data_IF_081629186983
#
_entry.id   IF_081629186983
#
_cell.length_a   1.000
_cell.length_b   1.000
_cell.length_c   1.000
_cell.angle_alpha   90.00
_cell.angle_beta   90.00
_cell.angle_gamma   90.00
#
_symmetry.space_group_name_H-M   'P 1'
#
loop_
_entity.id
_entity.type
_entity.pdbx_description
1 polymer ?
#
# COMPACT_ATOMS: atom_id res chain seq x y z
N UNK A 1 44.64 -0.21 24.88
CA UNK A 1 43.91 -2.02 24.69
C UNK A 1 43.12 -2.18 25.48
N UNK A 2 41.79 -1.74 25.45
CA UNK A 2 40.74 -1.89 26.44
C UNK A 2 39.71 -2.93 26.51
N UNK A 3 39.60 -4.38 27.21
CA UNK A 3 38.56 -5.14 27.25
C UNK A 3 37.18 -4.57 28.26
N UNK A 4 36.65 -4.27 27.13
CA UNK A 4 35.19 -4.09 28.12
C UNK A 4 34.62 -5.14 27.87
N UNK A 5 33.96 -6.09 29.03
CA UNK A 5 33.73 -7.07 29.68
C UNK A 5 32.33 -6.46 29.57
N UNK A 6 31.05 -7.05 28.64
CA UNK A 6 29.85 -6.63 29.07
C UNK A 6 28.97 -7.62 29.62
N UNK A 7 28.76 -7.16 30.73
CA UNK A 7 27.70 -7.90 31.96
C UNK A 7 26.25 -8.24 31.56
N UNK A 8 25.74 -9.25 31.24
CA UNK A 8 24.63 -9.30 31.32
C UNK A 8 23.89 -10.06 32.86
N UNK A 9 23.38 -8.73 33.39
CA UNK A 9 22.42 -8.77 34.41
C UNK A 9 21.12 -9.02 33.98
N UNK A 10 20.41 -10.09 34.89
CA UNK A 10 19.11 -11.06 34.73
C UNK A 10 18.37 -10.33 35.67
N UNK A 11 17.28 -9.21 35.89
CA UNK A 11 16.88 -9.30 37.23
C UNK A 11 15.15 -9.77 37.08
N UNK A 12 15.03 -10.61 37.68
CA UNK A 12 14.17 -11.47 38.03
C UNK A 12 13.10 -10.75 39.23
N UNK A 13 11.67 -10.07 38.64
CA UNK A 13 10.97 -9.81 39.49
C UNK A 13 9.91 -10.78 40.02
N UNK A 14 10.24 -11.08 41.17
CA UNK A 14 9.35 -11.93 41.86
C UNK A 14 8.32 -10.82 42.37
N UNK A 15 6.69 -11.36 41.80
CA UNK A 15 5.10 -10.74 42.56
C UNK A 15 4.98 -11.66 43.34
N UNK A 16 5.02 -11.66 44.75
CA UNK A 16 4.25 -12.87 45.78
C UNK A 16 2.82 -12.95 45.61
N UNK A 17 2.42 -13.82 44.97
CA UNK A 17 1.02 -14.63 45.94
C UNK A 17 -0.38 -13.62 46.15
N UNK A 18 -1.74 -14.22 46.04
CA UNK A 18 -2.41 -13.74 46.55
C UNK A 18 -3.70 -14.30 45.93
N UNK A 19 -4.21 -15.59 46.12
CA UNK A 19 -5.60 -16.47 45.88
C UNK A 19 -5.50 -17.33 44.22
N UNK A 20 -5.94 -18.62 44.81
CA UNK A 20 -6.05 -19.99 43.81
C UNK A 20 -7.59 -19.60 43.32
N UNK A 21 -7.97 -20.24 41.92
CA UNK A 21 -7.91 -21.36 41.84
C UNK A 21 -7.78 -22.06 40.52
N UNK A 22 -7.25 -23.35 39.96
CA UNK A 22 -8.02 -24.29 38.91
C UNK A 22 -8.12 -23.68 37.88
N UNK A 23 -7.61 -23.43 36.39
CA UNK A 23 -7.58 -24.76 35.55
C UNK A 23 -6.68 -24.63 34.62
N UNK A 24 -5.51 -25.99 33.57
CA UNK A 24 -4.78 -25.70 33.04
C UNK A 24 -5.45 -25.53 31.47
N UNK A 25 -4.48 -24.47 30.89
CA UNK A 25 -4.18 -24.81 29.48
C UNK A 25 -2.85 -23.51 29.09
N UNK A 26 -1.78 -24.18 28.39
CA UNK A 26 -1.20 -22.89 28.42
C UNK A 26 -1.25 -22.33 26.27
N UNK A 27 -1.71 -20.86 26.78
CA UNK A 27 -1.74 -19.93 25.36
C UNK A 27 -0.32 -19.13 25.88
N UNK A 28 0.53 -20.02 24.81
CA UNK A 28 1.66 -18.99 24.54
C UNK A 28 0.95 -17.56 23.65
N UNK A 29 1.01 -16.55 24.65
CA UNK A 29 0.96 -15.31 23.83
C UNK A 29 2.25 -14.12 23.53
N UNK A 30 2.68 -14.39 22.68
CA UNK A 30 4.03 -13.71 21.85
C UNK A 30 3.24 -12.43 21.52
N UNK A 31 3.42 -11.45 22.55
CA UNK A 31 3.51 -9.83 22.37
C UNK A 31 4.52 -9.61 22.32
N UNK A 32 4.75 -9.32 20.60
CA UNK A 32 5.99 -8.25 20.23
C UNK A 32 5.45 -6.78 20.65
N UNK A 33 5.90 -6.62 21.73
CA UNK A 33 5.35 -5.06 22.01
C UNK A 33 7.21 -4.52 21.81
N UNK A 34 7.07 -3.59 20.72
CA UNK A 34 8.35 -3.19 20.26
C UNK A 34 8.14 -1.30 20.54
N UNK A 35 8.95 -1.40 21.75
CA UNK A 35 9.60 0.10 22.39
C UNK A 35 10.77 0.59 21.16
N UNK A 36 10.51 1.82 20.94
CA UNK A 36 10.96 2.70 19.74
C UNK A 36 12.13 3.75 20.91
N UNK A 37 13.33 3.18 21.07
CA UNK A 37 14.65 4.23 21.86
C UNK A 37 15.52 4.88 20.86
N UNK A 38 15.99 5.90 20.84
CA UNK A 38 16.94 6.83 20.73
C UNK A 38 17.26 6.99 18.97
N UNK A 39 17.44 7.85 18.68
CA UNK A 39 17.52 7.95 17.39
C UNK A 39 18.96 8.20 17.05
N UNK A 40 19.76 7.55 16.08
CA UNK A 40 21.00 7.48 15.54
C UNK A 40 20.89 7.73 14.30
N UNK A 41 21.54 8.86 13.16
CA UNK A 41 21.28 8.26 11.86
C UNK A 41 22.37 7.74 11.09
N UNK A 42 23.21 7.01 11.67
CA UNK A 42 24.10 5.99 11.06
C UNK A 42 23.34 4.72 11.14
N UNK A 43 22.30 4.38 12.01
CA UNK A 43 21.77 3.38 11.79
C UNK A 43 20.71 3.11 10.84
N UNK A 44 20.03 4.16 10.26
CA UNK A 44 18.77 4.04 9.42
C UNK A 44 19.10 3.11 8.32
N UNK A 45 20.42 3.61 7.69
CA UNK A 45 20.57 2.85 6.03
C UNK A 45 20.74 1.04 6.77
N UNK A 46 21.67 1.03 7.29
CA UNK A 46 21.48 -0.66 7.74
C UNK A 46 20.42 -1.48 8.38
N UNK A 47 19.55 -0.53 9.27
CA UNK A 47 18.35 -0.91 9.68
C UNK A 47 17.24 -0.96 8.32
N UNK A 48 17.13 -0.52 7.58
CA UNK A 48 16.37 -0.65 6.39
C UNK A 48 16.95 -1.51 5.52
N UNK A 49 18.22 -1.51 4.75
CA UNK A 49 18.50 -2.60 4.60
C UNK A 49 18.81 -4.08 4.82
N UNK A 50 18.78 -4.09 5.92
CA UNK A 50 18.51 -5.33 7.17
C UNK A 50 17.21 -6.40 6.69
N UNK A 51 16.37 -5.07 6.66
CA UNK A 51 14.87 -5.24 6.93
C UNK A 51 14.41 -5.52 5.68
N UNK A 52 14.80 -4.68 4.64
CA UNK A 52 14.72 -5.91 3.39
C UNK A 52 14.91 -6.77 3.17
N UNK A 53 16.23 -7.22 3.56
CA UNK A 53 17.00 -8.59 3.04
C UNK A 53 15.93 -9.52 3.73
N UNK A 54 15.87 -9.05 5.34
CA UNK A 54 14.95 -10.24 6.31
C UNK A 54 13.52 -10.58 5.36
N UNK A 55 13.11 -9.75 4.81
CA UNK A 55 11.64 -9.70 4.17
C UNK A 55 12.09 -10.49 2.90
N UNK A 56 12.63 -9.93 2.08
CA UNK A 56 13.07 -10.91 0.73
C UNK A 56 13.36 -12.36 1.09
N UNK A 57 14.35 -12.47 2.22
CA UNK A 57 14.65 -13.66 2.17
C UNK A 57 13.31 -15.03 2.90
N UNK A 58 12.74 -14.09 3.75
CA UNK A 58 11.71 -14.68 4.44
C UNK A 58 10.70 -14.82 3.14
N UNK A 59 10.02 -14.17 2.53
CA UNK A 59 9.30 -14.23 1.21
C UNK A 59 9.51 -15.70 0.50
N UNK A 60 11.48 -15.45 -0.09
CA UNK A 60 12.05 -16.39 -0.98
C UNK A 60 12.06 -17.60 0.04
N UNK A 61 12.13 -18.20 1.06
CA UNK A 61 12.25 -19.08 2.01
C UNK A 61 10.86 -19.70 1.90
N UNK A 62 9.59 -18.79 2.26
CA UNK A 62 8.01 -19.20 2.31
C UNK A 62 7.99 -19.80 0.54
N UNK A 63 8.51 -19.18 -0.31
CA UNK A 63 7.92 -19.37 -1.92
C UNK A 63 9.07 -20.73 -1.99
N UNK A 64 10.20 -20.93 -1.93
CA UNK A 64 10.69 -22.37 -2.13
C UNK A 64 10.55 -22.98 -1.00
N UNK A 65 9.42 -23.47 -0.28
CA UNK A 65 9.57 -24.32 0.88
C UNK A 65 8.54 -25.69 -0.35
N UNK A 66 9.17 -26.71 0.06
CA UNK A 66 8.88 -27.74 -0.53
C UNK A 66 7.22 -28.06 0.01
N UNK A 67 5.79 -28.17 -0.25
CA UNK A 67 4.24 -28.38 -0.08
C UNK A 67 4.14 -28.93 1.52
N UNK A 68 5.04 -29.93 1.77
CA UNK A 68 4.73 -31.35 2.82
C UNK A 68 5.41 -30.53 3.60
N UNK A 69 6.46 -29.69 3.76
CA UNK A 69 7.35 -28.90 4.69
C UNK A 69 6.39 -27.72 5.21
N UNK A 70 5.77 -27.12 4.42
CA UNK A 70 5.18 -25.84 4.49
C UNK A 70 3.78 -26.06 4.79
N UNK A 71 3.40 -27.23 4.59
CA UNK A 71 2.04 -27.63 5.70
C UNK A 71 2.30 -27.52 6.86
N UNK A 72 3.03 -28.15 7.35
CA UNK A 72 4.09 -28.38 8.29
C UNK A 72 4.12 -27.27 9.39
N UNK A 73 4.98 -26.09 8.74
CA UNK A 73 5.03 -24.73 9.99
C UNK A 73 3.81 -24.03 9.84
N UNK A 74 2.70 -24.42 9.13
CA UNK A 74 1.77 -23.48 8.95
C UNK A 74 2.08 -22.43 8.16
N UNK A 75 3.00 -22.34 6.91
CA UNK A 75 3.04 -21.10 6.46
C UNK A 75 2.19 -20.64 5.60
N UNK A 76 0.29 -21.36 5.59
CA UNK A 76 -0.66 -20.88 5.12
C UNK A 76 -1.25 -20.27 5.73
N UNK A 77 -0.68 -20.22 7.17
CA UNK A 77 -1.21 -19.37 8.61
C UNK A 77 -0.51 -18.38 8.68
N UNK A 78 0.81 -18.00 8.68
CA UNK A 78 1.64 -16.55 8.17
C UNK A 78 1.22 -15.94 6.75
N UNK A 79 1.24 -16.50 5.66
CA UNK A 79 0.81 -16.00 4.28
C UNK A 79 -0.86 -15.03 4.40
N UNK A 80 -1.91 -15.93 5.55
CA UNK A 80 -3.20 -16.02 5.56
C UNK A 80 -3.75 -14.68 6.35
N UNK A 81 -2.72 -14.01 6.87
CA UNK A 81 -3.12 -12.50 7.84
C UNK A 81 -3.24 -11.61 7.12
N UNK A 82 -3.50 -11.28 5.47
CA UNK A 82 -3.31 -10.23 4.68
C UNK A 82 -4.49 -10.19 3.72
N UNK A 83 -5.35 -11.39 3.01
CA UNK A 83 -6.46 -11.18 2.52
C UNK A 83 -7.64 -10.14 2.51
N UNK A 84 -7.60 -9.97 1.46
CA UNK A 84 -8.79 -8.45 1.94
C UNK A 84 -10.01 -9.27 2.57
N UNK A 85 -10.36 -8.31 3.81
CA UNK A 85 -11.85 -8.79 4.23
C UNK A 85 -13.03 -7.80 3.54
N UNK A 86 -13.57 -8.71 2.48
CA UNK A 86 -14.83 -8.35 1.74
C UNK A 86 -15.95 -8.13 2.89
N UNK A 87 -16.55 -6.95 3.25
CA UNK A 87 -18.38 -6.89 3.66
C UNK A 87 -19.22 -6.36 3.09
N UNK A 88 -20.29 -6.50 2.77
CA UNK A 88 -21.20 -5.55 2.17
C UNK A 88 -21.22 -4.51 2.31
N UNK A 89 -21.35 -4.05 1.37
CA UNK A 89 -21.26 -2.26 1.28
C UNK A 89 -22.61 -1.86 0.41
N UNK A 90 -22.84 -0.65 1.24
CA UNK A 90 -24.40 0.46 0.54
C UNK A 90 -23.62 1.59 0.11
N UNK A 91 -23.76 1.50 -1.31
CA UNK A 91 -23.24 2.72 -1.83
C UNK A 91 -24.19 3.46 -2.24
N UNK A 92 -22.78 4.99 -1.97
CA UNK A 92 -23.95 6.22 -2.46
C UNK A 92 -24.11 6.78 -3.69
N UNK A 93 -25.45 7.39 -3.68
CA UNK A 93 -25.68 7.79 -5.33
C UNK A 93 -24.36 7.93 -6.11
N UNK A 94 -23.54 8.89 -5.99
CA UNK A 94 -22.36 9.85 -6.51
C UNK A 94 -21.91 8.12 -6.94
N UNK A 95 -21.51 7.20 -5.85
CA UNK A 95 -20.21 6.52 -6.20
C UNK A 95 -21.39 5.39 -6.88
N UNK A 96 -22.51 4.91 -6.89
CA UNK A 96 -23.67 4.45 -7.92
C UNK A 96 -23.66 4.79 -9.11
N UNK A 97 -23.37 6.26 -9.36
CA UNK A 97 -23.73 6.77 -11.19
C UNK A 97 -22.61 6.35 -11.24
N UNK A 98 -20.77 7.16 -10.18
CA UNK A 98 -19.24 6.64 -11.33
C UNK A 98 -19.39 5.25 -11.44
N UNK A 99 -19.89 4.37 -10.93
CA UNK A 99 -19.68 2.77 -11.07
C UNK A 99 -20.32 2.67 -12.08
N UNK A 100 -21.52 2.98 -12.09
CA UNK A 100 -22.18 2.55 -13.76
C UNK A 100 -21.69 3.15 -14.81
N UNK A 101 -21.11 4.26 -14.75
CA UNK A 101 -20.55 4.86 -16.48
C UNK A 101 -19.30 3.75 -16.18
N UNK A 102 -18.30 3.27 -15.42
CA UNK A 102 -17.72 2.67 -15.68
C UNK A 102 -17.59 1.25 -16.46
N UNK A 103 -19.00 0.38 -15.23
CA UNK A 103 -19.73 -0.82 -16.00
C UNK A 103 -20.35 -1.16 -17.32
N UNK A 104 -20.39 0.46 -17.61
CA UNK A 104 -21.49 0.58 -18.88
C UNK A 104 -20.01 0.73 -19.97
N UNK A 105 -18.82 1.12 -19.59
CA UNK A 105 -17.84 1.23 -20.47
C UNK A 105 -17.35 -0.02 -20.68
N UNK A 106 -17.35 -1.01 -20.04
CA UNK A 106 -16.89 -2.74 -19.55
C UNK A 106 -18.04 -3.23 -20.39
N UNK A 107 -18.96 -3.25 -21.19
CA UNK A 107 -20.37 -3.78 -21.43
C UNK A 107 -20.75 -4.67 -20.18
N UNK A 108 -21.20 -4.43 -19.21
CA UNK A 108 -21.55 -5.16 -18.31
C UNK A 108 -22.90 -4.18 -17.69
N UNK A 109 -24.37 -4.71 -17.67
CA UNK A 109 -25.37 -4.00 -17.55
C UNK A 109 -26.01 -3.94 -16.79
N UNK A 110 -24.93 -4.15 -15.30
CA UNK A 110 -25.62 -4.35 -13.97
C UNK A 110 -24.73 -4.69 -13.18
N UNK A 111 -25.25 -4.60 -11.71
CA UNK A 111 -24.52 -5.40 -10.58
C UNK A 111 -25.91 -5.31 -9.30
N UNK A 112 -26.10 -6.45 -8.80
CA UNK A 112 -26.69 -7.00 -7.71
C UNK A 112 -26.18 -6.45 -7.00
N UNK A 113 -24.76 -7.42 -6.18
CA UNK A 113 -24.31 -6.76 -4.59
C UNK A 113 -22.95 -6.14 -4.83
N UNK A 114 -22.68 -5.24 -3.98
CA UNK A 114 -21.71 -4.45 -3.66
C UNK A 114 -20.83 -5.15 -2.24
N UNK A 115 -19.52 -5.46 -2.37
CA UNK A 115 -18.55 -5.16 -1.28
C UNK A 115 -17.53 -4.46 -1.17
N UNK A 116 -16.65 -4.12 0.00
CA UNK A 116 -16.00 -2.95 0.06
C UNK A 116 -15.04 -3.71 0.80
N UNK A 117 -13.23 -3.41 1.01
CA UNK A 117 -12.68 -3.58 1.56
C UNK A 117 -11.60 -2.09 2.24
N UNK A 118 -10.88 -2.15 3.21
CA UNK A 118 -10.04 -1.02 3.53
C UNK A 118 -8.81 -1.38 3.38
N UNK A 119 -8.44 -2.35 2.44
CA UNK A 119 -7.04 -2.82 2.33
C UNK A 119 -7.06 -4.31 1.04
N UNK A 120 -6.47 -3.71 0.23
CA UNK A 120 -6.17 -4.75 -1.03
C UNK A 120 -4.69 -4.69 -1.28
N UNK A 121 -4.09 -5.96 -1.50
CA UNK A 121 -2.71 -6.09 -1.44
C UNK A 121 -2.58 -6.01 -3.34
N UNK A 122 -1.54 -6.13 -3.65
CA UNK A 122 -1.34 -6.37 -5.65
C UNK A 122 0.17 -6.11 -5.43
N UNK A 123 0.94 -6.77 -6.30
CA UNK A 123 2.72 -7.02 -6.58
C UNK A 123 3.47 -6.66 -5.28
N UNK A 124 2.82 -6.92 -4.44
CA UNK A 124 3.73 -6.72 -2.79
C UNK A 124 3.46 -5.08 -2.25
N UNK A 125 2.22 -4.66 -2.85
CA UNK A 125 1.84 -3.33 -2.37
C UNK A 125 0.59 -3.33 -1.90
N UNK A 126 0.58 -2.54 -0.52
CA UNK A 126 -0.89 -2.41 -0.19
C UNK A 126 -1.35 -1.00 -0.55
N UNK A 127 -2.89 -0.76 -0.87
CA UNK A 127 -3.86 0.09 -1.40
C UNK A 127 -4.71 0.37 -0.17
N UNK A 128 -5.42 1.26 0.45
CA UNK A 128 -6.20 1.05 1.55
C UNK A 128 -6.86 2.64 1.08
N UNK A 129 -7.95 2.66 1.78
CA UNK A 129 -9.03 3.74 1.96
C UNK A 129 -8.13 5.04 2.35
N UNK A 130 -8.73 6.18 2.10
CA UNK A 130 -8.05 7.46 2.87
C UNK A 130 -8.32 7.68 4.42
N UNK A 131 -9.44 6.83 4.80
CA UNK A 131 -9.89 7.29 6.08
C UNK A 131 -9.02 5.77 6.74
N UNK A 132 -8.15 5.04 6.49
CA UNK A 132 -7.60 4.17 7.12
C UNK A 132 -6.03 4.29 6.98
N UNK A 133 -5.01 5.02 5.52
CA UNK A 133 -4.41 5.09 5.80
C UNK A 133 -4.19 6.00 4.43
N UNK A 134 -3.89 7.32 4.74
CA UNK A 134 -3.92 8.74 3.65
C UNK A 134 -2.47 8.01 2.99
N UNK A 135 -1.12 8.03 3.41
CA UNK A 135 -0.30 7.62 2.47
C UNK A 135 -0.29 6.60 1.22
N UNK A 136 -0.78 5.44 1.76
CA UNK A 136 -1.32 4.06 0.78
C UNK A 136 -2.47 4.23 -0.16
N UNK A 137 -3.02 5.16 0.17
CA UNK A 137 -4.84 5.78 -0.25
C UNK A 137 -4.02 6.65 -1.45
N UNK A 138 -3.09 7.36 -1.84
CA UNK A 138 -2.37 8.43 -2.85
C UNK A 138 -2.12 7.17 -4.02
N UNK A 139 -2.96 7.68 -5.01
CA UNK A 139 -2.50 7.13 -6.22
C UNK A 139 -2.09 7.52 -7.77
N UNK A 140 -1.06 7.40 -8.75
CA UNK A 140 -1.59 7.44 -9.91
C UNK A 140 -2.34 6.42 -10.68
N UNK A 141 -3.36 7.33 -11.90
CA UNK A 141 -3.57 6.27 -12.49
C UNK A 141 -4.31 6.69 -13.57
N UNK A 142 -5.14 6.23 -14.50
CA UNK A 142 -5.55 6.74 -16.14
C UNK A 142 -7.05 6.63 -16.18
N UNK A 143 -7.10 7.92 -16.13
CA UNK A 143 -8.72 8.53 -16.76
C UNK A 143 -8.66 8.69 -18.11
N UNK A 144 -9.63 8.65 -19.03
CA UNK A 144 -9.99 8.97 -20.07
C UNK A 144 -8.81 8.89 -21.33
N UNK A 145 -7.48 7.92 -21.14
CA UNK A 145 -6.80 8.13 -21.45
C UNK A 145 -5.64 9.02 -21.24
N UNK A 146 -5.64 9.71 -20.00
CA UNK A 146 -4.63 10.43 -19.34
C UNK A 146 -4.38 10.07 -17.67
N UNK A 147 -3.29 10.51 -17.86
CA UNK A 147 -2.61 9.92 -16.41
C UNK A 147 -2.99 10.66 -15.08
N UNK A 148 -3.18 10.64 -14.29
CA UNK A 148 -3.85 11.66 -13.39
C UNK A 148 -3.82 10.98 -11.92
N UNK A 149 -3.77 11.85 -10.75
CA UNK A 149 -3.70 11.76 -9.55
C UNK A 149 -5.11 11.65 -8.29
N UNK A 150 -5.56 10.62 -7.46
CA UNK A 150 -6.21 11.29 -6.62
C UNK A 150 -5.84 10.12 -5.34
N UNK A 151 -7.36 10.14 -4.34
CA UNK A 151 -6.91 9.72 -3.50
C UNK A 151 -8.21 8.18 -3.43
N UNK A 152 -7.74 7.31 -2.91
CA UNK A 152 -8.70 6.25 -2.46
C UNK A 152 -9.83 6.51 -1.53
N UNK A 153 -11.55 6.40 -1.95
CA UNK A 153 -12.20 6.44 -1.15
C UNK A 153 -12.77 4.97 -0.75
N UNK A 154 -12.88 4.44 -1.53
CA UNK A 154 -13.34 3.17 -1.85
C UNK A 154 -12.27 1.93 -2.63
N UNK A 155 -12.66 0.72 -1.90
CA UNK A 155 -12.19 -0.30 -2.79
C UNK A 155 -13.28 -1.35 -2.69
N UNK A 156 -13.66 -1.71 -4.27
CA UNK A 156 -14.95 -2.05 -4.14
C UNK A 156 -15.01 -3.49 -5.04
N UNK A 157 -15.74 -3.75 -4.98
CA UNK A 157 -16.03 -5.50 -5.75
C UNK A 157 -17.81 -5.65 -5.95
N UNK A 158 -17.66 -6.42 -6.95
CA UNK A 158 -19.15 -6.10 -7.20
C UNK A 158 -19.39 -7.65 -7.91
N UNK A 159 -20.18 -8.28 -7.73
CA UNK A 159 -20.72 -9.31 -8.62
C UNK A 159 -20.40 -9.77 -10.19
N UNK A 160 -20.56 -8.64 -10.99
CA UNK A 160 -20.49 -8.39 -12.22
C UNK A 160 -19.08 -8.56 -13.08
N UNK A 161 -18.35 -8.69 -11.82
CA UNK A 161 -16.91 -7.70 -12.44
C UNK A 161 -15.83 -8.25 -11.89
N UNK A 162 -14.91 -9.10 -12.15
CA UNK A 162 -13.88 -10.15 -11.17
C UNK A 162 -12.66 -9.49 -10.43
N UNK A 163 -12.46 -8.30 -10.98
CA UNK A 163 -11.33 -7.80 -10.23
C UNK A 163 -11.70 -6.43 -9.19
N UNK A 164 -11.08 -5.92 -8.23
CA UNK A 164 -11.37 -4.75 -7.79
C UNK A 164 -11.70 -3.81 -8.44
N UNK A 165 -12.10 -2.73 -7.77
CA UNK A 165 -12.85 -0.96 -8.07
C UNK A 165 -12.32 -0.24 -7.07
N UNK A 166 -11.93 0.32 -7.66
CA UNK A 166 -11.09 1.61 -7.13
C UNK A 166 -12.17 2.73 -7.09
N UNK A 167 -12.87 3.13 -6.08
CA UNK A 167 -13.62 4.51 -6.10
C UNK A 167 -12.80 5.97 -5.77
N UNK A 168 -12.45 6.47 -6.48
CA UNK A 168 -11.68 7.80 -6.26
C UNK A 168 -11.86 8.90 -6.47
N UNK A 169 -11.54 9.96 -5.66
CA UNK A 169 -11.68 11.42 -5.50
C UNK A 169 -10.33 11.64 -6.21
N UNK A 170 -10.46 12.06 -7.19
CA UNK A 170 -8.95 13.12 -8.44
C UNK A 170 -8.83 14.27 -7.68
N UNK A 171 -7.59 14.68 -8.02
CA UNK A 171 -7.00 16.07 -7.79
C UNK A 171 -7.44 17.13 -9.02
N UNK A 172 -7.59 18.21 -8.91
CA UNK A 172 -7.90 18.95 -10.65
C UNK A 172 -6.50 19.44 -10.91
N UNK A 173 -6.73 19.45 -12.01
CA UNK A 173 -5.43 19.79 -12.59
C UNK A 173 -5.57 21.60 -12.84
N UNK A 174 -4.44 21.89 -12.68
CA UNK A 174 -4.12 23.37 -13.01
C UNK A 174 -4.44 24.31 -14.04
N UNK A 175 -5.47 25.39 -14.00
CA UNK A 175 -5.52 26.01 -15.14
C UNK A 175 -3.96 26.04 -16.12
N UNK A 176 -4.35 26.51 -17.52
CA UNK A 176 -3.09 27.09 -18.64
C UNK A 176 -2.22 27.93 -18.03
N UNK A 177 -3.32 29.05 -17.33
CA UNK A 177 -2.41 30.09 -16.38
C UNK A 177 -1.41 30.08 -15.47
N UNK A 178 -2.33 28.65 -14.63
CA UNK A 178 -1.34 28.24 -13.40
C UNK A 178 -0.41 27.16 -13.23
N UNK A 179 -0.57 26.43 -14.46
CA UNK A 179 0.55 25.74 -15.15
C UNK A 179 2.17 25.94 -15.25
N UNK A 180 2.00 27.69 -15.71
CA UNK A 180 2.98 28.41 -16.09
C UNK A 180 3.62 28.89 -14.76
N UNK A 181 3.30 28.62 -13.59
CA UNK A 181 3.37 28.74 -12.20
C UNK A 181 3.96 27.47 -11.34
N UNK A 182 3.64 26.16 -12.15
CA UNK A 182 4.06 25.10 -11.45
C UNK A 182 5.85 25.16 -11.18
N UNK A 183 6.30 24.91 -10.75
CA UNK A 183 8.28 24.61 -10.96
C UNK A 183 8.74 23.26 -11.52
N UNK A 184 7.55 22.60 -12.02
CA UNK A 184 7.65 21.20 -12.86
C UNK A 184 7.58 21.25 -14.29
N UNK A 185 7.01 22.55 -14.28
CA UNK A 185 6.54 23.28 -15.83
C UNK A 185 8.04 22.78 -16.98
N UNK A 186 8.96 23.03 -16.39
CA UNK A 186 10.31 22.97 -17.38
C UNK A 186 11.09 21.64 -17.55
N UNK A 187 9.60 20.83 -16.44
CA UNK A 187 10.66 19.14 -16.47
C UNK A 187 9.53 17.87 -16.97
N UNK A 188 9.27 18.10 -17.81
CA UNK A 188 7.78 16.93 -18.64
C UNK A 188 8.21 15.52 -18.28
N UNK A 189 9.48 15.08 -17.79
CA UNK A 189 10.04 13.74 -17.53
C UNK A 189 9.99 13.52 -16.23
N UNK A 190 9.86 14.92 -15.76
CA UNK A 190 10.10 14.16 -13.73
C UNK A 190 8.37 14.05 -13.64
N UNK A 191 8.35 12.55 -13.06
CA UNK A 191 6.85 12.49 -12.71
C UNK A 191 6.27 12.87 -11.62
N UNK A 192 6.08 14.31 -11.66
CA UNK A 192 5.79 15.36 -10.05
C UNK A 192 4.78 16.12 -10.91
N UNK A 193 3.90 16.75 -10.32
CA UNK A 193 2.80 17.72 -10.72
C UNK A 193 2.26 18.71 -9.73
N UNK A 194 2.20 19.88 -10.30
CA UNK A 194 1.03 20.66 -9.05
C UNK A 194 -0.35 20.33 -9.66
N UNK A 195 -1.44 20.33 -8.36
CA UNK A 195 -3.16 20.34 -8.92
C UNK A 195 -3.16 21.04 -7.82
N UNK A 196 -4.44 21.61 -8.01
CA UNK A 196 -5.07 22.28 -6.96
C UNK A 196 -6.01 20.94 -6.14
N UNK A 197 -5.72 21.15 -4.72
CA UNK A 197 -6.93 20.47 -3.75
C UNK A 197 -8.01 19.86 -3.51
N UNK A 198 -8.88 21.27 -4.73
CA UNK A 198 -10.37 20.65 -4.68
C UNK A 198 -10.89 19.74 -4.84
N UNK A 199 -11.70 19.13 -3.89
CA UNK A 199 -12.51 17.78 -4.86
C UNK A 199 -12.83 17.97 -6.13
N UNK A 200 -13.19 16.87 -6.63
CA UNK A 200 -13.72 16.46 -7.91
C UNK A 200 -14.32 15.66 -7.99
N UNK A 201 -15.83 15.07 -8.53
CA UNK A 201 -16.84 14.13 -8.30
C UNK A 201 -16.06 12.82 -8.27
N UNK A 202 -16.55 11.47 -7.70
CA UNK A 202 -15.71 10.54 -8.28
C UNK A 202 -15.98 9.58 -9.27
N UNK A 203 -14.63 9.36 -9.32
CA UNK A 203 -14.00 8.26 -10.48
C UNK A 203 -14.43 7.28 -9.92
N UNK A 204 -14.44 5.89 -10.75
CA UNK A 204 -14.32 4.33 -10.46
C UNK A 204 -13.33 4.17 -11.34
N UNK A 205 -12.16 3.58 -11.10
CA UNK A 205 -11.18 2.40 -12.50
C UNK A 205 -11.32 1.35 -11.88
N UNK A 206 -10.79 0.51 -12.83
CA UNK A 206 -10.30 -0.74 -12.72
C UNK A 206 -9.03 -1.17 -12.09
N UNK A 207 -8.23 -2.14 -12.10
CA UNK A 207 -6.87 -2.58 -12.05
C UNK A 207 -5.89 -1.92 -12.74
N UNK A 208 -6.04 -2.30 -14.19
CA UNK A 208 -5.52 -2.44 -14.80
C UNK A 208 -5.30 -0.69 -15.48
N UNK A 209 -6.41 0.30 -15.07
CA UNK A 209 -5.98 1.77 -15.01
C UNK A 209 -5.08 2.38 -13.89
N UNK A 210 -4.98 1.50 -13.06
CA UNK A 210 -4.17 1.77 -11.58
C UNK A 210 -2.58 1.44 -12.09
N UNK A 211 -1.84 2.51 -11.87
CA UNK A 211 -0.46 2.83 -12.10
C UNK A 211 0.66 2.67 -10.79
N UNK A 212 0.16 2.91 -9.76
CA UNK A 212 0.43 2.92 -8.44
C UNK A 212 0.43 4.21 -7.77
N UNK A 213 1.54 3.84 -5.99
CA UNK A 213 1.40 5.57 -4.90
C UNK A 213 1.64 6.54 -5.76
N UNK A 214 0.98 7.37 -5.11
CA UNK A 214 1.76 9.11 -5.31
C UNK A 214 2.14 9.27 -3.84
N UNK A 215 3.81 10.03 -3.77
CA UNK A 215 3.46 10.87 -2.74
C UNK A 215 3.04 12.43 -3.33
N UNK A 216 2.31 12.87 -1.61
CA UNK A 216 1.87 14.34 -1.87
C UNK A 216 2.29 15.14 -0.75
N UNK A 217 2.59 16.31 -0.85
CA UNK A 217 2.90 17.32 0.02
C UNK A 217 1.41 18.42 -0.70
N UNK A 218 1.21 19.05 0.66
CA UNK A 218 -0.22 19.97 0.90
C UNK A 218 0.50 21.00 0.70
N UNK A 219 0.37 22.26 -0.27
CA UNK A 219 0.72 23.80 -0.09
C UNK A 219 -1.20 24.60 -0.04
N UNK A 220 -0.77 25.60 0.79
CA UNK A 220 -1.79 26.57 1.19
C UNK A 220 -1.79 27.91 0.21
N UNK A 221 -2.97 28.63 -0.09
CA UNK A 221 -3.28 29.46 -1.21
C UNK A 221 -2.45 30.40 -0.96
N UNK A 222 -2.54 30.90 -2.29
CA UNK A 222 -0.88 31.91 -2.50
C UNK A 222 0.17 31.06 -3.07
N UNK A 223 0.91 29.89 -2.33
CA UNK A 223 1.53 29.17 -2.82
C UNK A 223 2.17 28.99 -4.22
N UNK A 224 2.98 29.62 -4.72
CA UNK A 224 3.30 29.61 -6.20
C UNK A 224 3.29 30.58 -6.66
N UNK A 225 2.47 31.47 -5.78
CA UNK A 225 1.69 32.73 -6.52
C UNK A 225 0.44 32.16 -7.01
N UNK A 226 -0.10 31.23 -6.98
CA UNK A 226 -1.58 30.40 -7.03
C UNK A 226 -2.59 30.57 -5.90
N UNK A 227 -3.58 31.46 -6.39
CA UNK A 227 -4.34 31.87 -5.46
C UNK A 227 -5.14 31.10 -4.65
N UNK A 228 -5.90 29.39 -5.01
CA UNK A 228 -6.15 28.27 -4.34
C UNK A 228 -4.73 27.44 -4.16
N UNK A 229 -5.16 26.50 -2.84
CA UNK A 229 -4.65 26.03 -2.47
C UNK A 229 -4.42 24.36 -3.49
N UNK A 230 -2.57 24.34 -3.44
CA UNK A 230 -2.59 23.13 -4.17
C UNK A 230 -1.68 21.94 -3.17
N UNK A 231 -1.56 21.17 -4.12
CA UNK A 231 -0.38 19.80 -3.76
C UNK A 231 0.48 19.62 -4.92
N UNK A 232 1.62 18.92 -4.75
CA UNK A 232 2.29 19.08 -4.62
C UNK A 232 2.64 17.17 -4.74
N UNK A 233 2.74 16.55 -6.04
CA UNK A 233 2.01 15.36 -6.14
C UNK A 233 3.36 14.43 -7.14
N UNK A 234 4.13 13.14 -6.54
CA UNK A 234 5.16 12.97 -7.12
C UNK A 234 4.66 11.29 -7.16
N UNK A 235 4.59 10.92 -8.49
CA UNK A 235 4.72 9.50 -8.74
C UNK A 235 5.92 8.75 -8.46
N UNK A 236 5.45 7.44 -7.50
CA UNK A 236 6.24 6.55 -7.17
C UNK A 236 6.82 5.06 -7.36
N UNK A 237 5.88 5.04 -8.74
CA UNK A 237 5.73 3.92 -10.09
C UNK A 237 6.66 2.72 -9.35
N UNK A 238 5.18 2.18 -8.95
CA UNK A 238 6.10 0.54 -8.52
C UNK A 238 5.25 -0.67 -8.95
N UNK A 239 4.15 -0.66 -9.98
CA UNK A 239 3.64 -1.93 -10.47
C UNK A 239 4.23 -2.69 -11.54
N UNK A 240 5.59 -1.87 -11.93
CA UNK A 240 6.24 -2.08 -12.76
C UNK A 240 7.92 -2.82 -12.86
N UNK A 241 8.09 -2.57 -10.97
CA UNK A 241 10.14 -2.65 -11.33
C UNK A 241 9.82 -3.94 -10.03
N UNK A 242 8.55 -4.57 -9.90
CA UNK A 242 8.89 -6.62 -9.58
C UNK A 242 8.61 -7.29 -10.89
N UNK A 243 10.01 -7.56 -11.55
CA UNK A 243 10.04 -8.78 -11.92
C UNK A 243 11.05 -8.92 -13.08
N UNK A 244 11.97 -7.90 -13.03
CA UNK A 244 13.32 -8.12 -14.39
C UNK A 244 14.59 -8.53 -13.30
N UNK A 245 14.28 -8.38 -11.73
CA UNK A 245 15.42 -8.77 -11.19
C UNK A 245 15.52 -10.31 -10.66
N UNK A 246 14.50 -11.10 -10.82
CA UNK A 246 14.44 -12.05 -10.79
C UNK A 246 14.21 -13.25 -11.97
N UNK A 247 14.77 -13.77 -13.05
CA UNK A 247 15.42 -14.96 -13.36
C UNK A 247 16.57 -14.92 -14.04
N UNK A 248 17.86 -14.91 -13.81
CA UNK A 248 18.96 -15.47 -14.54
C UNK A 248 18.63 -17.04 -13.71
N UNK A 249 18.00 -17.81 -14.79
CA UNK A 249 18.77 -18.88 -14.84
C UNK A 249 19.80 -18.86 -15.75
N UNK A 250 21.02 -19.27 -15.21
CA UNK A 250 22.16 -19.79 -15.70
C UNK A 250 21.59 -21.25 -16.66
N UNK A 251 21.15 -21.32 -17.78
CA UNK A 251 21.51 -22.46 -18.75
C UNK A 251 22.50 -23.11 -18.91
N UNK A 252 23.03 -24.00 -17.56
CA UNK A 252 24.46 -24.50 -18.56
C UNK A 252 24.42 -25.61 -19.24
N UNK A 253 24.93 -25.87 -20.50
CA UNK A 253 24.40 -25.92 -21.32
C UNK A 253 25.50 -27.59 -21.10
N UNK A 254 24.34 -28.78 -21.36
CA UNK A 254 25.25 -29.94 -21.05
C UNK A 254 26.25 -30.53 -22.14
N UNK A 255 27.34 -30.80 -21.38
CA UNK A 255 28.30 -31.93 -22.51
C UNK A 255 27.74 -32.64 -22.95
N UNK A 256 27.90 -33.15 -24.30
CA UNK A 256 27.47 -34.01 -25.55
C UNK A 256 28.47 -34.92 -25.17
#
# INVERSE_FOLDING_TARGET
MANHQIQTQYTLCSTSAGANPTLWSPFLHCVMVWRTYNWDPGIVGQTMIRRHTSKALFSNLCNNIPSKYAETIGVHTLFHANRPKWTAHSISPECSQALSLLLTRLGILGYSKTESTSLWQHAGKSFTISKRHIGNSRIEFKDQGNTTFGEIVHILRVDSHPGPLFVIRPFRPLTHLDESKSPYHSYPYLKARVMYRQPLPLRVIALDDLFGHSALVENDAGAMNIPAPTVNLISLRSLGISEMASTYTDLDPKPT
#
